data_IF_010610149500
#
_entry.id   IF_010610149500
#
_cell.length_a   1.000
_cell.length_b   1.000
_cell.length_c   1.000
_cell.angle_alpha   90.00
_cell.angle_beta   90.00
_cell.angle_gamma   90.00
#
_symmetry.space_group_name_H-M   'P 1'
#
loop_
_entity.id
_entity.type
_entity.pdbx_description
1 polymer ?
#
# COMPACT_ATOMS: atom_id res chain seq x y z
N UNK A 1 9.56 -11.59 -12.77
CA UNK A 1 9.67 -11.06 -11.38
C UNK A 1 9.13 -9.99 -10.76
N UNK A 2 10.16 -9.33 -11.10
CA UNK A 2 10.12 -7.83 -10.41
C UNK A 2 8.63 -7.17 -10.26
N UNK A 3 8.05 -6.91 -11.80
CA UNK A 3 6.74 -6.33 -11.58
C UNK A 3 5.46 -7.42 -10.75
N UNK A 4 5.29 -8.77 -11.17
CA UNK A 4 4.79 -9.55 -10.46
C UNK A 4 4.45 -9.37 -9.10
N UNK A 5 5.95 -9.13 -8.25
CA UNK A 5 6.15 -9.11 -7.09
C UNK A 5 5.55 -7.77 -6.33
N UNK A 6 5.73 -6.88 -6.82
CA UNK A 6 5.18 -5.32 -7.12
C UNK A 6 3.85 -5.63 -6.93
N UNK A 7 3.11 -5.96 -7.75
CA UNK A 7 1.79 -6.59 -8.36
C UNK A 7 0.92 -6.98 -6.89
N UNK A 8 1.89 -8.30 -6.76
CA UNK A 8 1.16 -9.34 -5.29
C UNK A 8 1.44 -8.21 -3.90
N UNK A 9 2.65 -7.18 -3.67
CA UNK A 9 2.15 -6.34 -2.49
C UNK A 9 1.47 -5.21 -2.96
N UNK A 10 1.23 -4.64 -3.97
CA UNK A 10 -0.32 -3.97 -3.97
C UNK A 10 -1.54 -4.64 -3.94
N UNK A 11 -1.47 -5.78 -3.96
CA UNK A 11 -2.92 -6.99 -3.42
C UNK A 11 -2.80 -7.10 -2.21
N UNK A 12 -1.77 -7.26 -1.85
CA UNK A 12 -2.34 -7.36 -0.05
C UNK A 12 -2.28 -6.19 0.91
N UNK A 13 -1.59 -4.69 0.61
CA UNK A 13 -2.06 -3.96 0.86
C UNK A 13 -3.48 -3.36 0.96
N UNK A 14 -4.03 -3.99 -0.36
CA UNK A 14 -5.41 -3.51 -0.80
C UNK A 14 -6.40 -4.36 -0.13
N UNK A 15 -6.09 -5.76 0.38
CA UNK A 15 -6.65 -6.55 1.64
C UNK A 15 -6.93 -6.14 2.91
N UNK A 16 -5.47 -5.43 3.41
CA UNK A 16 -5.35 -4.82 4.64
C UNK A 16 -6.50 -3.43 5.09
N UNK A 17 -6.44 -2.89 3.83
CA UNK A 17 -7.00 -1.79 3.92
C UNK A 17 -8.66 -1.42 4.08
N UNK A 18 -9.57 -2.65 3.83
CA UNK A 18 -10.69 -3.20 4.20
C UNK A 18 -10.67 -3.20 5.71
N UNK A 19 -9.89 -3.91 6.53
CA UNK A 19 -9.62 -3.71 7.59
C UNK A 19 -9.51 -2.65 8.39
N UNK A 20 -9.17 -1.36 7.76
CA UNK A 20 -8.24 -0.39 9.03
C UNK A 20 -9.60 0.03 9.67
N UNK A 21 -9.84 0.70 11.02
CA UNK A 21 -10.55 1.59 11.77
C UNK A 21 -10.03 2.56 11.57
N UNK A 22 -8.95 3.17 11.87
CA UNK A 22 -8.24 3.94 12.18
C UNK A 22 -7.68 5.27 11.05
N UNK A 23 -8.57 6.19 11.03
CA UNK A 23 -8.13 7.11 9.98
C UNK A 23 -6.74 7.48 9.34
N UNK A 24 -5.84 7.89 10.70
CA UNK A 24 -4.47 7.43 10.20
C UNK A 24 -3.57 6.99 9.95
N UNK A 25 -4.05 5.45 10.07
CA UNK A 25 -3.77 3.80 9.60
C UNK A 25 -4.10 4.45 8.44
N UNK A 26 -5.56 4.25 8.34
CA UNK A 26 -5.95 4.56 6.39
C UNK A 26 -5.14 5.00 5.49
N UNK A 27 -4.90 6.37 6.02
CA UNK A 27 -3.93 7.23 5.21
C UNK A 27 -2.55 6.78 5.38
N UNK A 28 -1.75 6.21 6.02
CA UNK A 28 -0.44 5.81 5.97
C UNK A 28 -0.54 4.43 4.51
N UNK A 29 -1.82 3.85 4.61
CA UNK A 29 -1.80 3.03 3.80
C UNK A 29 -1.83 3.32 2.58
N UNK A 30 -2.88 3.75 2.40
CA UNK A 30 -3.07 4.78 0.98
C UNK A 30 -1.55 5.41 0.20
N UNK A 31 -0.93 6.31 1.30
CA UNK A 31 0.16 6.58 1.04
C UNK A 31 1.36 5.09 0.37
N UNK A 32 0.86 4.29 0.88
CA UNK A 32 2.01 2.93 0.42
C UNK A 32 1.43 2.48 -0.83
N UNK A 33 0.21 2.34 -0.95
CA UNK A 33 -0.20 1.80 -2.13
C UNK A 33 0.18 2.59 -3.12
N UNK A 34 -0.35 4.18 -2.97
CA UNK A 34 0.18 4.79 -4.43
C UNK A 34 1.80 5.12 -4.75
N UNK A 35 2.73 4.97 -3.62
CA UNK A 35 4.12 4.29 -4.01
C UNK A 35 4.42 3.15 -4.97
N UNK A 36 3.33 2.18 -4.41
CA UNK A 36 3.07 1.11 -4.94
C UNK A 36 2.64 1.02 -6.62
N UNK A 37 1.78 1.81 -6.92
CA UNK A 37 1.02 1.85 -8.24
C UNK A 37 2.18 2.93 -9.04
N UNK A 38 3.00 3.90 -8.18
CA UNK A 38 3.67 4.80 -9.13
C UNK A 38 4.75 3.38 -9.60
N UNK A 39 5.28 2.75 -9.02
CA UNK A 39 6.33 1.95 -9.20
C UNK A 39 6.16 1.22 -10.37
N UNK A 40 4.55 0.39 -9.96
CA UNK A 40 3.70 -0.43 -10.81
C UNK A 40 3.55 0.09 -12.38
N UNK A 41 3.28 1.33 -12.41
CA UNK A 41 3.54 2.09 -13.70
C UNK A 41 4.20 2.89 -14.61
N UNK A 42 5.68 2.80 -13.57
CA UNK A 42 6.77 3.58 -13.87
C UNK A 42 7.19 1.53 -14.95
N UNK A 43 7.00 0.77 -14.53
CA UNK A 43 7.72 -0.37 -14.90
C UNK A 43 6.83 -0.97 -16.13
N UNK A 44 5.39 -0.06 -16.27
CA UNK A 44 4.81 -0.37 -17.54
C UNK A 44 5.25 0.61 -18.98
N UNK A 45 5.53 1.91 -18.31
CA UNK A 45 5.64 2.48 -19.28
C UNK A 45 7.61 2.82 -19.65
N UNK A 46 7.35 3.45 -21.03
CA UNK A 46 8.66 3.51 -21.53
C UNK A 46 9.76 4.42 -21.14
N UNK A 47 8.66 5.47 -20.37
CA UNK A 47 9.24 6.89 -19.72
C UNK A 47 8.43 7.36 -18.47
N UNK A 48 9.51 7.17 -17.37
CA UNK A 48 9.01 7.52 -15.67
C UNK A 48 8.20 8.89 -15.63
N UNK A 49 7.80 9.31 -16.81
CA UNK A 49 7.34 10.98 -16.60
C UNK A 49 5.87 11.00 -16.03
N UNK A 50 5.34 9.58 -16.36
CA UNK A 50 3.98 9.88 -16.08
C UNK A 50 3.71 9.32 -14.78
N UNK A 51 4.82 8.30 -14.30
CA UNK A 51 4.71 7.72 -13.07
C UNK A 51 5.07 8.96 -11.80
N UNK A 52 5.96 9.75 -12.29
CA UNK A 52 6.58 11.13 -11.52
C UNK A 52 5.45 11.82 -11.32
N UNK A 53 4.53 12.07 -12.04
CA UNK A 53 3.12 12.67 -12.09
C UNK A 53 1.98 12.08 -11.47
N UNK A 54 1.86 11.36 -11.49
CA UNK A 54 0.94 10.06 -10.81
C UNK A 54 1.25 10.26 -9.13
N UNK A 55 2.70 10.29 -8.74
CA UNK A 55 3.21 10.04 -7.44
C UNK A 55 2.91 11.14 -7.23
N UNK A 56 3.18 12.44 -7.57
CA UNK A 56 3.66 14.03 -6.51
C UNK A 56 2.25 13.99 -6.26
N UNK A 57 1.20 14.15 -7.53
CA UNK A 57 -0.16 14.51 -7.48
C UNK A 57 -0.61 13.73 -6.12
N UNK A 58 -0.84 12.63 -5.97
CA UNK A 58 -1.44 11.57 -4.92
C UNK A 58 -0.85 11.87 -3.76
N UNK A 59 0.70 12.64 -3.85
CA UNK A 59 1.52 12.47 -2.13
C UNK A 59 0.66 13.60 -1.48
N UNK A 60 0.87 14.79 -2.95
CA UNK A 60 0.43 16.19 -2.40
C UNK A 60 -0.34 16.02 -1.98
N UNK A 61 -1.81 15.88 -2.27
CA UNK A 61 -3.42 15.60 -1.95
C UNK A 61 -3.52 15.09 -0.91
N UNK A 62 -2.78 13.48 -0.38
CA UNK A 62 -3.06 13.26 0.66
C UNK A 62 -2.13 13.58 2.31
N UNK A 63 -1.45 14.37 1.68
CA UNK A 63 -0.48 15.16 3.15
C UNK A 63 -1.97 16.36 3.41
N UNK A 64 -2.25 16.83 2.37
CA UNK A 64 -3.69 17.84 2.93
C UNK A 64 -4.33 17.30 3.78
N UNK A 65 -5.23 16.13 3.04
CA UNK A 65 -6.06 15.29 3.94
C UNK A 65 -5.58 14.92 5.22
N UNK A 66 -3.84 14.37 5.30
CA UNK A 66 -3.65 13.94 6.53
C UNK A 66 -3.38 15.56 7.77
N UNK A 67 -3.51 16.53 7.18
CA UNK A 67 -3.24 17.48 8.32
C UNK A 67 -4.46 17.58 8.54
N UNK A 68 -5.62 18.00 7.93
CA UNK A 68 -7.11 18.18 8.01
C UNK A 68 -7.65 17.63 9.16
N UNK A 69 -7.31 15.82 8.39
CA UNK A 69 -8.03 15.08 9.14
C UNK A 69 -7.43 14.48 11.01
N UNK A 70 -6.21 14.87 11.11
CA UNK A 70 -5.48 14.97 12.15
C UNK A 70 -5.70 16.28 13.12
N UNK A 71 -6.03 17.09 12.53
CA UNK A 71 -6.70 18.42 13.37
C UNK A 71 -8.15 17.91 13.40
N UNK A 72 -9.08 17.01 13.59
CA UNK A 72 -10.47 17.20 13.68
C UNK A 72 -10.60 15.45 14.62
N UNK A 73 -9.74 14.72 14.10
CA UNK A 73 -9.84 13.53 14.81
C UNK A 73 -8.84 13.50 16.46
N UNK A 74 -9.69 12.76 17.39
CA UNK A 74 -9.42 12.94 18.85
C UNK A 74 -7.91 11.90 18.93
N UNK A 75 -7.01 12.61 19.69
CA UNK A 75 -5.90 12.13 19.33
C UNK A 75 -5.56 10.35 20.39
N UNK A 76 -6.55 9.60 19.67
CA UNK A 76 -6.44 8.28 20.21
C UNK A 76 -5.33 7.42 20.16
N UNK A 77 -4.63 6.65 20.85
CA UNK A 77 -3.77 5.44 20.58
C UNK A 77 -4.18 4.44 19.81
N UNK A 78 -3.38 4.87 18.38
CA UNK A 78 -3.55 3.49 18.04
C UNK A 78 -2.97 2.35 18.21
N UNK A 79 -4.23 1.44 18.69
CA UNK A 79 -3.92 0.20 18.67
C UNK A 79 -3.64 -1.05 17.38
N UNK A 80 -2.90 -1.51 16.81
CA UNK A 80 -3.41 -2.42 15.61
C UNK A 80 -3.90 -3.28 16.55
N UNK A 81 -4.50 -4.30 15.68
CA UNK A 81 -5.18 -5.35 16.48
C UNK A 81 -3.80 -6.54 16.14
N UNK A 82 -3.41 -7.30 16.92
CA UNK A 82 -2.64 -8.32 16.98
C UNK A 82 -2.97 -10.02 16.09
N UNK A 83 -4.15 -10.05 16.02
CA UNK A 83 -4.90 -11.11 15.09
C UNK A 83 -4.67 -10.48 13.16
N UNK A 84 -5.30 -9.17 13.50
CA UNK A 84 -5.13 -8.70 11.97
C UNK A 84 -3.71 -8.68 11.18
N UNK A 85 -2.73 -8.30 12.19
CA UNK A 85 -1.18 -7.99 11.47
C UNK A 85 -0.30 -9.97 11.60
N UNK A 86 -1.19 -10.73 12.26
CA UNK A 86 -1.43 -12.05 12.21
C UNK A 86 -1.06 -12.98 10.98
N UNK A 87 -2.39 -12.12 10.66
CA UNK A 87 -3.06 -12.50 9.01
C UNK A 87 -2.14 -12.01 8.05
N UNK A 88 -2.18 -11.15 8.14
CA UNK A 88 -1.32 -9.94 6.96
C UNK A 88 0.08 -10.90 6.68
N UNK A 89 0.80 -11.10 7.55
CA UNK A 89 1.98 -11.57 7.58
C UNK A 89 2.01 -12.90 6.83
N UNK A 90 0.63 -13.51 7.25
CA UNK A 90 0.75 -15.40 6.75
C UNK A 90 0.19 -15.20 5.31
N UNK A 91 -0.71 -13.93 4.67
CA UNK A 91 -0.84 -13.80 3.42
C UNK A 91 0.28 -13.66 2.98
N UNK A 92 1.12 -12.99 3.14
CA UNK A 92 2.44 -12.20 2.31
C UNK A 92 3.31 -13.39 2.40
N UNK A 93 3.47 -14.37 3.33
CA UNK A 93 4.41 -15.55 2.95
C UNK A 93 3.74 -16.43 1.66
N UNK A 94 2.29 -16.69 1.87
CA UNK A 94 1.71 -17.29 1.41
C UNK A 94 2.19 -17.17 -0.28
N UNK A 95 1.75 -15.83 -0.59
CA UNK A 95 1.57 -14.98 -1.85
C UNK A 95 3.01 -15.15 -2.21
N UNK A 96 4.63 -14.88 -1.86
CA UNK A 96 5.62 -15.00 -1.96
C UNK A 96 5.96 -16.41 -2.15
N UNK A 97 5.69 -17.76 -1.20
CA UNK A 97 5.82 -18.91 -1.65
C UNK A 97 5.78 -19.36 -3.25
N UNK A 98 4.12 -18.67 -3.63
CA UNK A 98 3.32 -19.07 -4.64
C UNK A 98 4.35 -18.64 -6.02
N UNK A 99 4.98 -17.40 -6.11
CA UNK A 99 5.45 -16.46 -6.70
C UNK A 99 6.74 -17.53 -7.30
N UNK A 100 7.37 -17.66 -5.97
CA UNK A 100 8.91 -18.63 -6.45
C UNK A 100 8.46 -19.93 -7.07
N UNK A 101 7.49 -20.33 -6.62
CA UNK A 101 7.04 -21.59 -6.98
C UNK A 101 7.07 -21.67 -8.48
N UNK A 102 5.82 -20.53 -8.86
CA UNK A 102 5.63 -19.95 -10.24
C UNK A 102 6.79 -19.81 -11.07
N UNK A 103 8.12 -19.23 -10.67
CA UNK A 103 9.03 -18.66 -11.08
C UNK A 103 10.19 -20.28 -11.58
N UNK A 104 9.83 -21.25 -10.65
CA UNK A 104 10.72 -22.48 -11.36
C UNK A 104 9.99 -23.27 -12.11
N UNK A 105 8.37 -22.92 -12.23
CA UNK A 105 8.08 -24.35 -13.08
C UNK A 105 8.14 -23.33 -14.75
#
# INVERSE_FOLDING_TARGET
>A
MFKMMIMALSNVLNVNFIKLSHPMSMMLFIIMQTLLVGLMTGTIMESFWLSYILFLTFLGGMLVLFIYITSIASNEMFQPKSITMIFTFSMWIFIMITLTVLDKM
#
